data_IF_361136744999
#
_entry.id   IF_361136744999
#
_cell.length_a   1.000
_cell.length_b   1.000
_cell.length_c   1.000
_cell.angle_alpha   90.00
_cell.angle_beta   90.00
_cell.angle_gamma   90.00
#
_symmetry.space_group_name_H-M   'P 1'
#
loop_
_entity.id
_entity.type
_entity.pdbx_description
1 polymer ?
#
# COMPACT_ATOMS: atom_id res chain seq x y z
N UNK A 1 34.51 -28.45 -4.23
CA UNK A 1 34.36 -27.48 -4.90
C UNK A 1 32.93 -27.17 -5.45
N UNK A 2 32.41 -28.52 -5.99
CA UNK A 2 31.48 -28.80 -6.84
C UNK A 2 29.55 -28.18 -5.93
N UNK A 3 30.15 -28.12 -4.88
CA UNK A 3 29.05 -27.34 -3.82
C UNK A 3 28.82 -26.54 -3.18
N UNK A 4 29.92 -25.96 -3.78
CA UNK A 4 30.20 -23.75 -3.78
C UNK A 4 29.45 -23.79 -4.74
N UNK A 5 29.65 -24.05 -5.88
CA UNK A 5 29.06 -23.41 -7.43
C UNK A 5 27.64 -23.52 -7.20
N UNK A 6 27.21 -24.40 -6.66
CA UNK A 6 25.75 -24.82 -6.61
C UNK A 6 25.20 -23.79 -5.65
N UNK A 7 25.72 -23.57 -4.25
CA UNK A 7 25.41 -22.66 -3.39
C UNK A 7 25.17 -20.96 -4.77
N UNK A 8 26.41 -21.00 -4.96
CA UNK A 8 26.44 -19.92 -5.94
C UNK A 8 25.64 -19.52 -6.88
N UNK A 9 24.88 -20.40 -7.20
CA UNK A 9 23.85 -20.62 -8.22
C UNK A 9 22.82 -20.19 -7.62
N UNK A 10 22.19 -20.42 -6.86
CA UNK A 10 21.29 -20.57 -5.93
C UNK A 10 20.92 -19.28 -5.34
N UNK A 11 22.23 -18.50 -5.20
CA UNK A 11 21.91 -16.79 -4.68
C UNK A 11 21.68 -15.93 -5.84
N UNK A 12 22.27 -16.85 -7.19
CA UNK A 12 22.09 -15.61 -8.08
C UNK A 12 20.43 -16.00 -8.68
N UNK A 13 19.89 -16.45 -8.91
CA UNK A 13 18.46 -16.83 -9.09
C UNK A 13 17.71 -16.46 -7.57
N UNK A 14 17.69 -16.15 -6.65
CA UNK A 14 17.68 -15.45 -5.61
C UNK A 14 17.19 -14.12 -5.98
N UNK A 15 18.11 -13.67 -6.50
CA UNK A 15 18.51 -12.32 -6.62
C UNK A 15 17.43 -11.84 -7.58
N UNK A 16 16.14 -12.29 -8.14
CA UNK A 16 15.51 -11.46 -8.86
C UNK A 16 13.86 -11.78 -8.10
N UNK A 17 13.64 -11.99 -7.46
CA UNK A 17 12.19 -12.34 -6.74
C UNK A 17 12.14 -10.83 -5.50
N UNK A 18 10.90 -10.28 -6.79
CA UNK A 18 10.64 -8.93 -6.28
C UNK A 18 9.15 -9.07 -5.59
N UNK A 19 9.56 -9.10 -4.14
CA UNK A 19 8.23 -8.82 -3.20
C UNK A 19 7.71 -7.54 -2.99
N UNK A 20 6.03 -7.60 -2.43
CA UNK A 20 5.28 -6.41 -2.58
C UNK A 20 6.38 -5.54 -1.40
N UNK A 21 5.92 -4.69 -1.66
CA UNK A 21 7.01 -2.94 -1.03
C UNK A 21 6.41 -1.82 -0.32
N UNK A 22 5.70 -1.60 0.23
CA UNK A 22 5.67 -0.32 0.60
C UNK A 22 6.51 0.85 0.53
N UNK A 23 6.45 1.64 -0.22
CA UNK A 23 7.17 2.57 -0.37
C UNK A 23 6.42 4.28 -0.40
N UNK A 24 7.46 5.51 0.23
CA UNK A 24 7.25 6.43 0.51
C UNK A 24 8.00 6.96 -0.22
N UNK A 25 7.33 8.34 -1.14
CA UNK A 25 8.27 9.02 -2.02
C UNK A 25 8.36 10.34 -1.47
N UNK A 26 7.54 11.38 -0.62
CA UNK A 26 7.80 12.46 -0.44
C UNK A 26 7.98 12.37 1.21
N UNK A 27 8.83 13.54 1.98
CA UNK A 27 9.30 13.35 3.05
C UNK A 27 8.69 14.10 4.26
N UNK A 28 7.39 14.63 3.57
CA UNK A 28 6.48 14.55 4.70
C UNK A 28 5.57 14.21 4.86
N UNK A 29 4.77 12.67 4.19
CA UNK A 29 4.43 11.85 4.63
C UNK A 29 5.05 10.59 5.66
N UNK A 30 4.54 10.31 6.93
CA UNK A 30 5.12 10.07 7.74
C UNK A 30 4.54 8.97 8.20
N UNK A 31 4.25 7.49 8.97
CA UNK A 31 3.69 6.64 9.74
C UNK A 31 2.60 6.03 8.88
N UNK A 32 3.23 5.02 7.10
CA UNK A 32 2.65 4.73 6.84
C UNK A 32 2.17 2.80 7.34
N UNK A 33 1.05 3.22 7.25
CA UNK A 33 0.80 1.64 7.85
C UNK A 33 -0.57 1.09 7.04
N UNK A 34 -0.75 -0.31 7.51
CA UNK A 34 -1.79 -1.29 6.51
C UNK A 34 -2.22 -2.07 7.93
N UNK A 35 -3.60 -1.94 8.75
CA UNK A 35 -4.10 -2.59 9.22
C UNK A 35 -5.51 -3.40 8.67
N UNK A 36 -4.94 -4.65 8.89
CA UNK A 36 -6.24 -5.84 8.48
C UNK A 36 -7.32 -5.63 9.52
N UNK A 37 -8.42 -6.47 9.35
CA UNK A 37 -10.03 -6.50 9.90
C UNK A 37 -9.92 -6.73 11.30
N UNK A 38 -9.07 -7.48 11.89
CA UNK A 38 -9.13 -7.75 13.14
C UNK A 38 -8.62 -6.39 13.93
N UNK A 39 -7.79 -5.64 13.01
CA UNK A 39 -7.20 -4.14 14.08
C UNK A 39 -5.25 -4.24 14.02
N UNK A 40 -4.46 -5.48 13.34
CA UNK A 40 -3.37 -5.45 13.45
C UNK A 40 -2.93 -5.17 12.52
N UNK A 41 -1.69 -4.90 12.35
CA UNK A 41 -0.69 -4.33 11.65
C UNK A 41 -0.19 -5.66 10.57
N UNK A 42 -0.59 -5.96 8.98
CA UNK A 42 -0.86 -6.76 8.10
C UNK A 42 -0.65 -6.32 7.30
N UNK A 43 0.06 -7.53 6.07
CA UNK A 43 0.51 -7.31 4.77
C UNK A 43 -1.06 -7.39 4.46
N UNK A 44 -1.49 -6.50 3.54
CA UNK A 44 -2.44 -5.79 2.14
C UNK A 44 -3.13 -7.25 1.84
N UNK A 45 -3.33 -7.85 2.18
CA UNK A 45 -4.02 -9.10 1.88
C UNK A 45 -5.74 -9.19 2.26
N UNK A 46 -6.41 -9.95 1.15
CA UNK A 46 -8.20 -9.76 1.07
C UNK A 46 -8.38 -11.20 0.22
N UNK A 47 -8.72 -11.88 1.04
CA UNK A 47 -9.71 -13.36 0.14
C UNK A 47 -10.78 -12.76 -0.53
N UNK A 48 -11.17 -13.06 -1.96
CA UNK A 48 -11.89 -13.22 -2.54
C UNK A 48 -13.58 -14.13 -2.30
N UNK A 49 -14.79 -13.07 -1.95
CA UNK A 49 -16.06 -13.48 -1.45
C UNK A 49 -16.04 -13.44 -0.68
N UNK A 50 -15.47 -12.82 0.44
CA UNK A 50 -15.62 -12.60 2.06
C UNK A 50 -15.59 -11.03 2.67
N UNK A 51 -15.71 -11.10 3.36
CA UNK A 51 -16.21 -9.75 4.25
C UNK A 51 -14.80 -9.48 4.66
N UNK A 52 -13.93 -9.46 3.91
CA UNK A 52 -12.68 -8.81 4.63
C UNK A 52 -12.11 -7.52 3.86
N UNK A 53 -11.42 -6.25 4.65
CA UNK A 53 -11.25 -5.39 4.41
C UNK A 53 -9.42 -5.10 4.76
N UNK A 54 -8.74 -3.86 4.13
CA UNK A 54 -7.55 -3.35 5.07
C UNK A 54 -8.01 -2.10 5.03
N UNK A 55 -7.42 -1.29 6.04
CA UNK A 55 -6.83 0.22 6.23
C UNK A 55 -5.66 0.30 6.14
N UNK A 56 -5.74 1.50 5.25
CA UNK A 56 -4.36 2.43 4.84
C UNK A 56 -4.67 3.62 5.20
N UNK A 57 -3.71 3.72 6.36
CA UNK A 57 -3.51 5.11 7.14
C UNK A 57 -2.16 5.92 6.54
N UNK A 58 -1.63 7.20 6.72
CA UNK A 58 -0.72 7.93 6.85
C UNK A 58 -0.73 9.63 7.63
N UNK A 59 0.03 9.92 7.73
CA UNK A 59 0.15 11.32 8.26
C UNK A 59 0.70 12.06 7.55
N UNK A 60 0.17 13.25 7.30
CA UNK A 60 1.03 14.77 6.74
C UNK A 60 1.38 15.54 7.78
N UNK A 61 2.51 16.05 7.49
CA UNK A 61 3.60 16.88 8.83
C UNK A 61 2.68 18.25 8.20
N UNK A 62 1.70 18.37 8.68
CA UNK A 62 0.58 19.48 8.73
C UNK A 62 -0.24 19.70 9.47
N UNK A 63 -0.77 21.26 9.46
CA UNK A 63 -2.25 20.89 9.99
C UNK A 63 -3.46 21.43 8.98
N UNK A 64 -2.90 21.78 7.64
CA UNK A 64 -3.22 21.86 7.03
C UNK A 64 -3.78 21.05 5.84
N UNK A 65 -5.27 21.24 5.26
CA UNK A 65 -5.45 19.92 4.48
C UNK A 65 -5.30 19.86 3.65
N UNK A 66 -5.01 18.17 3.02
CA UNK A 66 -4.62 18.51 1.59
C UNK A 66 -5.78 17.08 0.76
N UNK A 67 -5.78 17.58 -0.17
CA UNK A 67 -6.61 16.41 -1.20
C UNK A 67 -6.07 15.63 -1.60
N UNK A 68 -5.94 14.15 -1.46
CA UNK A 68 -5.58 13.06 -1.45
C UNK A 68 -6.24 12.22 -2.11
N UNK A 69 -5.94 11.40 -3.19
CA UNK A 69 -6.27 10.74 -4.32
C UNK A 69 -5.78 9.17 -4.19
N UNK A 70 -6.40 8.25 -4.47
CA UNK A 70 -5.59 6.85 -4.76
C UNK A 70 -6.01 6.33 -5.56
N UNK A 71 -5.26 5.45 -6.23
CA UNK A 71 -5.62 4.51 -7.66
C UNK A 71 -5.11 3.29 -7.37
N UNK A 72 -6.17 2.50 -8.13
CA UNK A 72 -5.71 0.88 -8.39
C UNK A 72 -5.37 0.26 -9.87
N UNK A 73 -4.60 -0.54 -9.30
CA UNK A 73 -3.95 -0.98 -10.82
C UNK A 73 -3.14 -2.24 -10.13
N UNK A 74 -4.67 -2.96 -11.30
CA UNK A 74 -4.16 -4.67 -11.53
C UNK A 74 -2.82 -4.82 -12.04
N UNK A 75 -2.13 -5.65 -11.44
CA UNK A 75 -0.69 -6.36 -11.36
C UNK A 75 -0.49 -7.73 -11.41
N UNK A 76 0.87 -8.20 -12.36
CA UNK A 76 0.75 -9.66 -12.56
C UNK A 76 1.69 -10.18 -11.23
N UNK A 77 1.73 -11.36 -11.11
CA UNK A 77 2.69 -12.02 -9.80
C UNK A 77 3.75 -11.86 -9.66
N UNK A 78 4.42 -10.78 -10.03
CA UNK A 78 5.74 -9.91 -10.16
C UNK A 78 5.59 -8.50 -9.94
N UNK A 79 4.05 -8.25 -9.34
CA UNK A 79 3.98 -6.82 -9.27
C UNK A 79 4.14 -5.97 -10.41
N UNK A 80 4.39 -6.32 -11.98
CA UNK A 80 4.61 -5.19 -13.30
C UNK A 80 2.71 -5.15 -13.46
N UNK A 81 2.38 -4.00 -13.85
CA UNK A 81 1.19 -3.32 -14.34
C UNK A 81 0.70 -4.84 -15.26
N UNK A 82 -0.36 -5.10 -15.18
CA UNK A 82 -1.09 -5.95 -16.12
C UNK A 82 -1.82 -5.68 -17.29
N UNK A 83 -1.90 -6.35 -18.52
CA UNK A 83 -2.54 -5.92 -19.67
C UNK A 83 -4.00 -5.58 -19.59
N UNK A 84 -4.56 -5.58 -18.66
CA UNK A 84 -5.95 -5.55 -17.74
C UNK A 84 -6.43 -4.23 -18.12
N UNK A 85 -7.40 -3.31 -18.92
CA UNK A 85 -7.57 -2.05 -18.76
C UNK A 85 -8.57 -1.99 -17.41
N UNK A 86 -8.71 -0.79 -17.40
CA UNK A 86 -9.06 -0.19 -15.86
C UNK A 86 -10.47 -0.86 -16.31
N UNK A 87 -11.51 -0.40 -16.85
CA UNK A 87 -12.53 -1.14 -16.77
C UNK A 87 -13.09 -2.70 -16.81
N UNK A 88 -11.79 -3.61 -17.06
CA UNK A 88 -11.73 -4.67 -16.42
C UNK A 88 -11.66 -5.62 -15.26
N UNK A 89 -11.27 -4.51 -14.23
CA UNK A 89 -10.87 -4.73 -12.65
C UNK A 89 -11.42 -3.85 -12.05
N UNK A 90 -11.66 -2.67 -12.22
CA UNK A 90 -12.47 -1.40 -12.02
C UNK A 90 -13.78 -1.02 -11.88
N UNK A 91 -15.09 -1.10 -11.22
CA UNK A 91 -16.45 -0.71 -11.64
C UNK A 91 -16.32 0.62 -11.39
N UNK A 92 -16.52 1.34 -12.62
CA UNK A 92 -16.27 2.89 -12.03
C UNK A 92 -14.75 4.03 -12.65
N UNK A 93 -15.00 5.06 -11.77
CA UNK A 93 -13.52 5.66 -12.43
C UNK A 93 -12.35 5.21 -11.07
N UNK A 94 -11.43 5.39 -11.81
CA UNK A 94 -9.89 5.03 -10.75
C UNK A 94 -9.78 6.32 -10.45
N UNK A 95 -10.33 7.33 -9.91
CA UNK A 95 -10.36 8.64 -9.40
C UNK A 95 -10.94 8.56 -7.71
N UNK A 96 -10.21 8.30 -7.22
CA UNK A 96 -10.73 7.64 -5.58
C UNK A 96 -10.37 9.01 -4.42
N UNK A 97 -11.35 9.82 -3.78
CA UNK A 97 -10.52 10.78 -2.99
C UNK A 97 -10.28 10.11 -1.72
N UNK A 98 -9.74 10.56 -0.69
CA UNK A 98 -9.52 10.24 0.79
C UNK A 98 -10.08 11.35 1.38
N UNK A 99 -11.46 10.79 1.99
CA UNK A 99 -12.45 11.82 2.80
C UNK A 99 -12.26 11.67 3.90
N UNK A 100 -11.31 10.64 4.75
CA UNK A 100 -11.72 10.58 6.17
C UNK A 100 -9.91 10.30 6.73
N UNK A 101 -10.25 12.02 7.58
CA UNK A 101 -8.89 12.64 8.12
C UNK A 101 -9.59 13.38 9.48
N UNK A 102 -8.33 13.82 10.03
CA UNK A 102 -7.99 14.05 11.46
C UNK A 102 -7.05 14.79 11.65
N UNK A 103 -7.35 16.33 12.35
CA UNK A 103 -5.90 17.31 12.72
C UNK A 103 -5.62 16.59 14.18
N UNK A 104 -4.11 16.60 14.04
CA UNK A 104 -3.63 16.71 15.20
C UNK A 104 -4.01 17.37 16.54
N UNK A 105 -4.11 17.90 17.52
CA UNK A 105 -4.41 18.70 19.06
C UNK A 105 -3.30 18.77 20.02
N UNK A 106 -3.09 19.69 20.00
CA UNK A 106 -1.92 19.67 21.14
C UNK A 106 -0.53 18.71 21.39
N UNK A 107 -0.30 18.87 19.89
CA UNK A 107 0.83 18.32 19.33
C UNK A 107 2.34 18.89 19.42
N UNK A 108 3.09 18.14 20.06
CA UNK A 108 4.45 19.54 19.32
C UNK A 108 4.96 19.78 18.01
N UNK A 109 4.43 18.80 16.63
CA UNK A 109 4.47 18.80 15.72
C UNK A 109 3.18 18.05 15.12
N UNK A 110 2.64 19.24 14.07
CA UNK A 110 1.44 19.27 13.42
C UNK A 110 1.33 18.43 12.63
N UNK A 111 0.08 17.73 12.06
CA UNK A 111 0.08 16.49 11.39
C UNK A 111 -1.02 16.37 10.99
N UNK A 112 -1.47 15.94 10.23
CA UNK A 112 -3.14 15.31 9.55
C UNK A 112 -3.17 13.57 9.36
N UNK A 113 -3.92 12.97 9.76
CA UNK A 113 -4.15 12.09 9.65
C UNK A 113 -4.87 11.51 8.47
N UNK A 114 -4.83 10.20 7.95
CA UNK A 114 -5.30 10.14 6.72
C UNK A 114 -5.90 8.66 6.86
N UNK A 115 -6.66 8.00 6.52
CA UNK A 115 -7.04 6.64 6.40
C UNK A 115 -7.80 6.46 5.33
N UNK A 116 -7.95 5.34 4.68
CA UNK A 116 -8.98 4.66 3.62
C UNK A 116 -8.70 3.12 3.79
N UNK A 117 -10.33 2.28 3.66
CA UNK A 117 -10.34 1.45 3.61
C UNK A 117 -10.91 0.56 2.30
N UNK A 118 -10.04 -0.42 1.97
CA UNK A 118 -10.43 -1.30 1.02
C UNK A 118 -10.88 -2.65 1.14
N UNK A 119 -11.95 -3.42 0.26
CA UNK A 119 -12.43 -2.73 -0.96
C UNK A 119 -13.98 -1.49 0.05
N UNK A 120 -14.22 -0.90 -0.60
CA UNK A 120 -15.19 0.30 -0.31
C UNK A 120 -16.37 0.13 -0.74
#
# INVERSE_FOLDING_TARGET
MKKIWIFLFACIVCGGLHAQRTEVHTPHIRTVQVIADNGYMAPAVIRLGEDESVEISFDHLTHDYHRYQYILTHCNADWTPSDLSETEYLDGFNDNPIEDYGISVNTSLPYTHYRLTLPY
#
